data_IF_654630818056
#
_entry.id   IF_654630818056
#
_cell.length_a   1.000
_cell.length_b   1.000
_cell.length_c   1.000
_cell.angle_alpha   90.00
_cell.angle_beta   90.00
_cell.angle_gamma   90.00
#
_symmetry.space_group_name_H-M   'P 1'
#
loop_
_entity.id
_entity.type
_entity.pdbx_description
1 polymer ?
#
# COMPACT_ATOMS: atom_id res chain seq x y z
N UNK A 1 -8.30 -32.73 25.79
CA UNK A 1 -8.23 -31.99 23.77
C UNK A 1 -7.01 -31.55 23.36
N UNK A 2 -6.23 -31.66 22.39
CA UNK A 2 -5.13 -31.26 21.58
C UNK A 2 -5.16 -29.88 21.67
N UNK A 3 -4.43 -28.84 22.45
CA UNK A 3 -4.44 -27.42 21.96
C UNK A 3 -3.85 -26.89 20.72
N UNK A 4 -4.67 -26.15 19.98
CA UNK A 4 -4.50 -25.93 18.78
C UNK A 4 -3.45 -24.27 18.77
N UNK A 5 -2.61 -24.19 18.12
CA UNK A 5 -1.65 -22.88 18.11
C UNK A 5 -2.63 -22.17 16.84
N UNK A 6 -2.97 -21.01 16.30
CA UNK A 6 -3.09 -20.03 15.44
C UNK A 6 -2.38 -19.22 15.47
N UNK A 7 -1.68 -18.41 14.24
CA UNK A 7 -1.19 -17.27 14.15
C UNK A 7 -2.16 -16.14 13.42
N UNK A 8 -2.22 -15.18 14.04
CA UNK A 8 -3.24 -14.05 13.17
C UNK A 8 -1.86 -13.05 12.94
N UNK A 9 -2.09 -13.01 11.76
CA UNK A 9 -1.44 -11.98 11.00
C UNK A 9 -2.29 -10.85 10.64
N UNK A 10 -2.20 -9.34 11.16
CA UNK A 10 -2.93 -8.29 10.82
C UNK A 10 -2.11 -7.46 10.38
N UNK A 11 -2.34 -7.50 8.97
CA UNK A 11 -1.92 -5.79 8.18
C UNK A 11 -2.71 -4.78 7.69
N UNK A 12 -2.99 -3.58 8.55
CA UNK A 12 -3.77 -2.91 8.13
C UNK A 12 -2.78 -1.58 7.07
N UNK A 13 -3.54 -0.49 7.24
CA UNK A 13 -2.79 1.23 6.32
C UNK A 13 -1.55 1.43 7.29
N UNK A 14 -1.25 0.95 8.65
CA UNK A 14 -0.02 1.35 9.08
C UNK A 14 0.48 1.02 10.25
N UNK A 15 0.03 -0.44 10.58
CA UNK A 15 0.65 -1.32 11.75
C UNK A 15 0.27 -2.70 10.86
N UNK A 16 1.45 -3.64 11.60
CA UNK A 16 1.48 -4.90 11.14
C UNK A 16 1.18 -5.29 12.31
N UNK A 17 1.12 -6.48 12.95
CA UNK A 17 0.77 -7.40 14.12
C UNK A 17 0.95 -8.78 13.46
N UNK A 18 1.32 -9.68 14.59
CA UNK A 18 1.72 -10.79 14.51
C UNK A 18 1.23 -11.30 15.94
N UNK A 19 -0.05 -12.27 16.57
CA UNK A 19 -0.53 -12.87 17.69
C UNK A 19 -0.24 -14.04 17.51
N UNK A 20 0.67 -15.00 17.96
CA UNK A 20 0.30 -16.61 18.30
C UNK A 20 -0.70 -17.18 19.86
N UNK A 21 -2.01 -17.34 19.21
CA UNK A 21 -2.74 -18.19 20.07
C UNK A 21 -3.01 -18.88 20.12
N UNK A 22 -3.21 -19.49 21.78
CA UNK A 22 -3.35 -20.94 22.04
C UNK A 22 -4.36 -21.78 22.38
N UNK A 23 -5.70 -21.82 21.46
CA UNK A 23 -7.22 -22.72 21.71
C UNK A 23 -7.16 -23.59 22.14
N UNK A 24 -7.81 -23.98 23.49
CA UNK A 24 -8.31 -25.20 23.91
C UNK A 24 -10.52 -24.72 24.35
N UNK A 25 -11.13 -25.70 23.71
CA UNK A 25 -12.27 -25.82 23.80
C UNK A 25 -12.78 -24.59 25.08
N UNK A 26 -13.44 -24.11 24.57
CA UNK A 26 -13.99 -22.59 25.71
C UNK A 26 -13.04 -21.91 26.53
N UNK A 27 -11.91 -22.08 25.97
CA UNK A 27 -10.86 -21.08 25.92
C UNK A 27 -9.43 -20.70 25.30
N UNK A 28 -9.01 -19.28 25.15
CA UNK A 28 -7.77 -19.56 24.06
C UNK A 28 -6.63 -18.26 25.19
N UNK A 29 -5.71 -18.67 24.91
CA UNK A 29 -4.53 -17.72 26.11
C UNK A 29 -4.02 -17.23 24.50
N UNK A 30 -3.16 -15.66 24.57
CA UNK A 30 -2.29 -15.44 23.67
C UNK A 30 -1.13 -15.89 24.12
N UNK A 31 -0.25 -16.50 23.61
CA UNK A 31 1.65 -16.57 24.03
C UNK A 31 2.18 -15.50 23.43
N UNK A 32 2.27 -14.78 22.46
CA UNK A 32 3.08 -14.03 22.24
C UNK A 32 2.13 -12.20 21.72
N UNK A 33 2.67 -11.61 21.26
CA UNK A 33 2.26 -10.66 20.24
C UNK A 33 3.77 -9.82 20.09
N UNK A 34 3.66 -9.41 18.85
CA UNK A 34 4.37 -8.55 18.13
C UNK A 34 3.62 -7.78 16.69
N UNK A 35 4.44 -6.45 17.26
CA UNK A 35 3.55 -5.48 16.28
C UNK A 35 5.27 -4.12 15.50
N UNK A 36 4.87 -3.76 14.45
CA UNK A 36 5.77 -2.98 13.82
C UNK A 36 4.48 -1.92 12.95
N UNK A 37 5.61 -0.77 13.06
CA UNK A 37 4.46 0.67 12.04
C UNK A 37 5.07 0.58 10.84
N UNK A 38 4.42 -0.70 10.09
CA UNK A 38 4.06 -0.82 8.56
C UNK A 38 2.92 -0.92 8.43
N UNK A 39 2.67 -0.89 6.86
CA UNK A 39 1.43 -1.17 6.30
C UNK A 39 1.07 -0.96 5.32
N UNK A 40 -0.16 -0.67 4.91
CA UNK A 40 -0.58 -0.15 2.98
C UNK A 40 0.05 1.41 3.04
N UNK A 41 0.42 2.26 3.49
CA UNK A 41 0.98 2.98 3.39
C UNK A 41 2.38 3.46 3.36
N UNK A 42 3.18 2.86 3.63
CA UNK A 42 4.19 2.77 3.22
C UNK A 42 4.50 1.61 1.29
N UNK A 43 3.61 1.02 1.24
CA UNK A 43 3.08 0.54 0.03
C UNK A 43 3.18 1.94 -1.23
N UNK A 44 2.20 2.66 -0.82
CA UNK A 44 1.36 3.38 -1.50
C UNK A 44 2.60 4.74 -1.69
N UNK A 45 3.25 4.86 -0.73
CA UNK A 45 4.84 5.72 -0.63
C UNK A 45 5.71 5.70 -1.80
N UNK A 46 6.30 3.90 -1.81
CA UNK A 46 7.18 3.69 -2.95
C UNK A 46 6.38 3.86 -4.26
N UNK A 47 4.96 3.73 -4.28
CA UNK A 47 4.57 3.66 -5.96
C UNK A 47 4.54 5.38 -6.04
N UNK A 48 4.10 6.45 -5.01
CA UNK A 48 4.21 7.47 -5.56
C UNK A 48 5.32 7.85 -5.54
N UNK A 49 6.92 7.81 -5.14
CA UNK A 49 8.04 8.50 -5.56
C UNK A 49 8.26 7.65 -6.93
N UNK A 50 8.11 6.76 -6.82
CA UNK A 50 7.96 6.14 -8.44
C UNK A 50 7.41 7.05 -9.46
N UNK A 51 6.34 6.98 -9.57
CA UNK A 51 5.60 7.62 -10.48
C UNK A 51 5.63 8.87 -10.25
N UNK A 52 5.87 10.03 -9.06
CA UNK A 52 6.40 11.30 -9.29
C UNK A 52 7.73 11.75 -9.83
N UNK A 53 8.85 10.35 -9.83
CA UNK A 53 10.34 10.67 -10.78
C UNK A 53 9.73 10.00 -12.07
N UNK A 54 8.98 9.48 -12.46
CA UNK A 54 8.59 9.09 -13.70
C UNK A 54 7.91 10.15 -14.29
N UNK A 55 7.29 11.17 -13.61
CA UNK A 55 6.46 12.11 -14.19
C UNK A 55 7.45 13.73 -14.18
N UNK A 56 8.25 13.57 -13.31
CA UNK A 56 9.26 15.02 -13.06
C UNK A 56 10.31 14.76 -14.35
N UNK A 57 10.64 13.16 -14.83
CA UNK A 57 11.66 12.71 -15.80
C UNK A 57 11.06 13.37 -16.98
N UNK A 58 9.39 13.38 -17.11
CA UNK A 58 8.58 13.82 -18.34
C UNK A 58 8.30 15.24 -18.56
N UNK A 59 7.99 15.80 -17.40
CA UNK A 59 7.61 17.37 -17.21
C UNK A 59 8.65 18.38 -16.91
N UNK A 60 9.60 17.43 -16.01
CA UNK A 60 10.05 18.57 -15.25
C UNK A 60 9.62 19.33 -13.59
N UNK A 61 8.26 18.71 -13.78
CA UNK A 61 7.72 19.21 -12.05
C UNK A 61 7.62 18.17 -11.51
N UNK A 62 7.79 18.48 -9.86
CA UNK A 62 7.86 17.25 -8.92
C UNK A 62 6.14 17.10 -8.15
N UNK A 63 5.21 16.29 -8.89
CA UNK A 63 3.91 16.66 -8.23
C UNK A 63 3.67 16.51 -6.64
N UNK A 64 4.63 15.31 -5.84
CA UNK A 64 5.36 15.35 -4.23
C UNK A 64 5.14 17.12 -3.73
N UNK A 65 5.87 17.63 -4.27
CA UNK A 65 6.03 19.42 -4.21
C UNK A 65 4.56 19.99 -3.53
N UNK A 66 3.40 19.75 -4.47
CA UNK A 66 1.92 20.12 -4.38
C UNK A 66 1.13 19.21 -4.17
N UNK A 67 0.76 19.69 -3.03
CA UNK A 67 -0.41 18.94 -1.97
C UNK A 67 -1.65 18.58 -2.76
N UNK A 68 -2.55 19.22 -3.67
CA UNK A 68 -3.18 18.84 -4.74
C UNK A 68 -3.21 17.81 -5.80
N UNK A 69 -1.60 18.26 -6.58
CA UNK A 69 -1.16 17.13 -6.76
C UNK A 69 -0.89 15.44 -6.19
N UNK A 70 -0.42 15.99 -5.05
CA UNK A 70 0.10 14.53 -4.44
C UNK A 70 -1.21 14.08 -3.89
N UNK A 71 -2.42 14.45 -3.74
CA UNK A 71 -3.49 14.00 -3.25
C UNK A 71 -4.13 13.20 -4.14
N UNK A 72 -4.25 13.98 -5.49
CA UNK A 72 -4.52 13.06 -7.15
C UNK A 72 -3.22 11.73 -7.32
N UNK A 73 -2.38 11.78 -7.17
CA UNK A 73 -1.53 10.74 -7.11
C UNK A 73 -1.29 9.63 -6.27
N UNK A 74 -1.70 10.21 -4.83
CA UNK A 74 -2.44 8.92 -3.87
C UNK A 74 -3.35 7.94 -3.75
N UNK A 75 -4.48 8.99 -4.73
CA UNK A 75 -5.74 8.42 -4.45
C UNK A 75 -5.73 7.44 -5.90
N UNK A 76 -5.07 7.82 -6.70
CA UNK A 76 -4.70 6.74 -8.33
C UNK A 76 -3.76 5.85 -7.87
N UNK A 77 -2.94 5.87 -6.63
CA UNK A 77 -2.09 4.89 -6.49
C UNK A 77 -2.38 3.86 -5.60
N UNK A 78 -3.79 4.11 -4.69
CA UNK A 78 -4.45 3.26 -3.77
C UNK A 78 -5.16 2.49 -5.19
N UNK A 79 -6.15 2.84 -6.01
CA UNK A 79 -6.85 2.07 -6.95
C UNK A 79 -5.66 0.97 -7.74
N UNK A 80 -4.46 1.57 -8.25
CA UNK A 80 -3.41 0.99 -8.51
C UNK A 80 -2.48 -0.41 -8.05
N UNK A 81 -2.37 0.03 -6.43
CA UNK A 81 -2.04 -0.97 -5.59
C UNK A 81 -3.33 -2.53 -5.65
N UNK A 82 -4.19 -1.80 -5.66
CA UNK A 82 -5.37 -2.85 -5.56
C UNK A 82 -5.90 -3.67 -6.49
N UNK A 83 -5.68 -3.01 -7.75
CA UNK A 83 -6.21 -3.90 -9.14
C UNK A 83 -4.73 -4.90 -8.96
N UNK A 84 -3.06 -4.12 -8.47
CA UNK A 84 -2.34 -5.39 -8.85
C UNK A 84 -2.19 -6.36 -7.48
N UNK A 85 -3.30 -6.01 -6.48
CA UNK A 85 -3.50 -7.43 -5.83
C UNK A 85 -4.05 -8.43 -6.31
N UNK A 86 -5.18 -8.15 -7.46
CA UNK A 86 -5.70 -9.46 -8.10
C UNK A 86 -4.60 -9.63 -9.95
N UNK A 87 -4.07 -8.74 -10.44
CA UNK A 87 -3.41 -8.54 -11.57
C UNK A 87 -2.11 -8.48 -11.39
N UNK A 88 -1.51 -9.05 -12.48
CA UNK A 88 -0.22 -8.81 -12.67
C UNK A 88 0.43 -7.44 -13.48
N UNK A 89 -0.62 -6.43 -13.95
CA UNK A 89 -0.18 -4.98 -14.33
C UNK A 89 -1.11 -4.78 -13.80
N UNK A 90 -0.95 -3.55 -13.92
CA UNK A 90 -2.05 -2.50 -13.83
C UNK A 90 -2.02 -1.33 -14.12
N UNK A 91 -2.93 -0.37 -15.10
CA UNK A 91 -2.56 1.37 -15.49
C UNK A 91 -2.44 2.03 -14.01
N UNK A 92 -1.32 3.10 -14.81
CA UNK A 92 -1.44 4.22 -13.35
C UNK A 92 -1.79 5.97 -14.65
N UNK A 93 -2.83 6.29 -14.15
CA UNK A 93 -3.91 7.32 -14.80
C UNK A 93 -4.20 8.10 -14.21
N UNK A 94 -3.56 9.61 -14.61
CA UNK A 94 -4.11 11.25 -13.88
C UNK A 94 -4.18 12.07 -14.97
N UNK A 95 -5.49 12.30 -14.78
CA UNK A 95 -5.96 13.46 -15.40
C UNK A 95 -5.65 14.88 -14.84
N UNK A 96 -4.41 15.56 -15.70
CA UNK A 96 -4.21 16.75 -15.03
C UNK A 96 -3.43 17.11 -13.78
N UNK A 97 -2.37 16.10 -13.61
CA UNK A 97 -1.59 15.71 -12.53
C UNK A 97 -1.21 17.41 -11.66
N UNK A 98 -0.17 17.75 -12.02
CA UNK A 98 0.30 19.05 -12.27
C UNK A 98 0.35 19.94 -13.84
N UNK A 99 0.16 21.22 -13.54
CA UNK A 99 0.42 22.09 -14.54
C UNK A 99 -0.30 21.56 -16.30
N UNK A 100 -1.70 21.17 -15.46
CA UNK A 100 -2.23 21.15 -16.58
C UNK A 100 -1.89 19.44 -18.06
N UNK A 101 -0.86 19.02 -16.93
CA UNK A 101 -0.20 17.93 -17.59
C UNK A 101 -0.94 16.25 -16.99
N UNK A 102 -1.09 15.49 -17.78
CA UNK A 102 -1.83 14.10 -18.57
C UNK A 102 -0.80 13.38 -17.71
N UNK A 103 -0.48 12.14 -16.53
CA UNK A 103 0.12 11.40 -16.01
C UNK A 103 -0.69 10.06 -16.43
N UNK A 104 0.03 8.96 -17.82
CA UNK A 104 -0.01 7.68 -17.84
C UNK A 104 1.04 6.99 -17.69
N UNK A 105 1.09 5.93 -16.70
CA UNK A 105 1.70 4.92 -16.93
C UNK A 105 1.61 3.46 -16.29
N UNK A 106 2.30 2.53 -16.52
CA UNK A 106 1.94 1.25 -16.11
C UNK A 106 2.84 0.89 -15.03
N UNK A 107 2.14 0.02 -14.16
CA UNK A 107 3.05 -1.15 -13.35
C UNK A 107 2.94 -2.43 -13.24
N UNK A 108 3.57 -3.41 -13.15
CA UNK A 108 3.92 -4.91 -13.26
C UNK A 108 3.96 -4.67 -11.54
N UNK A 109 3.49 -6.09 -11.05
CA UNK A 109 3.75 -6.64 -9.70
C UNK A 109 5.09 -6.97 -9.47
N UNK A 110 5.52 -7.53 -10.50
CA UNK A 110 7.19 -8.33 -10.65
C UNK A 110 8.20 -6.67 -10.46
#
# INVERSE_FOLDING_TARGET
>A
EKPMTVAFCSMGHSLFSVSIVQFVRGQLKILCEKSDKVGGRELDECLMREFAAQFEKKVGCNPLSNKKASYKLEDAVGKTKKILSANSEAPMNVECLMEDEDFASQVTRA
#
